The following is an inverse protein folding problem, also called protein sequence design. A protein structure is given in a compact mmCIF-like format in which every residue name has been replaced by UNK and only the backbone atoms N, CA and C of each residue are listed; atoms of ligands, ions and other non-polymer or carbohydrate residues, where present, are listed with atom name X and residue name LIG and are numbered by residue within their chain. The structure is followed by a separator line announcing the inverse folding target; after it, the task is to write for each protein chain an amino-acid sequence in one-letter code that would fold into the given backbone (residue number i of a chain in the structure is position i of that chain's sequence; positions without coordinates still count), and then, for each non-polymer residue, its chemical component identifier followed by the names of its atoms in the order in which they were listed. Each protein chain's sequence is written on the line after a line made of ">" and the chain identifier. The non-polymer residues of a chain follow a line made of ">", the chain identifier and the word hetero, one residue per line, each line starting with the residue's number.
data_IF_784415240157
#
_entry.id   IF_784415240157
#
_cell.length_a   1.000
_cell.length_b   1.000
_cell.length_c   1.000
_cell.angle_alpha   90.00
_cell.angle_beta   90.00
_cell.angle_gamma   90.00
#
_symmetry.space_group_name_H-M   'P 1'
#
loop_
_entity.id
_entity.type
_entity.pdbx_description
1 polymer ?
#
# COMPACT_ATOMS: atom_id res chain seq x y z
N UNK A 1 1.80 -31.98 -4.27
CA UNK A 1 1.18 -30.66 -3.77
C UNK A 1 1.46 -28.92 -4.97
N UNK A 2 -0.08 -28.81 -5.18
CA UNK A 2 -0.03 -27.94 -6.48
C UNK A 2 0.80 -26.73 -5.63
N UNK A 3 2.09 -26.53 -6.09
CA UNK A 3 2.37 -24.85 -6.18
C UNK A 3 1.54 -23.86 -7.23
N UNK A 4 0.52 -23.54 -5.86
CA UNK A 4 -0.52 -22.30 -6.45
C UNK A 4 0.68 -21.14 -6.80
N UNK A 5 0.66 -20.48 -7.94
CA UNK A 5 1.86 -19.64 -8.35
C UNK A 5 1.52 -18.82 -7.00
N UNK A 6 2.11 -17.69 -6.75
CA UNK A 6 2.00 -16.58 -5.87
C UNK A 6 1.58 -15.45 -7.24
N UNK A 7 -0.11 -14.71 -7.17
CA UNK A 7 -0.12 -13.82 -8.11
C UNK A 7 -0.57 -12.48 -7.90
N UNK A 8 0.15 -11.51 -8.35
CA UNK A 8 -0.25 -9.98 -7.47
C UNK A 8 -1.44 -9.57 -7.79
N UNK A 9 -2.47 -9.36 -6.89
CA UNK A 9 -3.77 -8.60 -7.19
C UNK A 9 -3.26 -7.25 -7.18
N UNK A 10 -4.21 -6.42 -7.98
CA UNK A 10 -3.87 -4.81 -8.21
C UNK A 10 -4.86 -4.57 -6.89
N UNK A 11 -4.43 -3.08 -6.27
CA UNK A 11 -5.27 -2.97 -5.07
C UNK A 11 -5.58 -1.24 -5.20
N UNK A 12 -6.88 -0.92 -4.51
CA UNK A 12 -6.64 0.89 -4.77
C UNK A 12 -7.52 1.03 -3.78
N UNK A 13 -6.72 2.26 -3.03
CA UNK A 13 -7.27 2.61 -1.41
C UNK A 13 -7.38 3.83 -2.02
N UNK A 14 -8.31 4.58 -2.11
CA UNK A 14 -9.30 6.12 -2.28
C UNK A 14 -8.73 6.97 -1.06
N UNK A 15 -8.68 6.55 -0.15
CA UNK A 15 -8.56 7.37 0.99
C UNK A 15 -8.31 6.27 2.58
N UNK A 16 -7.30 6.17 2.93
CA UNK A 16 -6.73 6.24 4.06
C UNK A 16 -5.82 6.94 5.77
N UNK A 17 -6.54 6.87 6.33
CA UNK A 17 -6.15 7.60 7.43
C UNK A 17 -4.98 6.88 8.18
N UNK A 18 -4.44 7.87 8.46
CA UNK A 18 -3.30 7.37 9.21
C UNK A 18 -2.28 8.66 10.41
N UNK A 19 -1.84 8.37 11.42
CA UNK A 19 -0.82 9.30 11.82
C UNK A 19 0.14 9.91 11.02
N UNK A 20 0.69 9.37 10.03
CA UNK A 20 1.41 10.53 9.22
C UNK A 20 1.26 11.33 8.47
N UNK A 21 -0.40 11.04 8.29
CA UNK A 21 -1.09 11.81 7.21
C UNK A 21 -2.55 10.95 6.62
N UNK A 22 -3.01 11.44 5.40
CA UNK A 22 -3.75 10.63 5.09
C UNK A 22 -3.92 10.77 3.06
N UNK A 23 -3.72 9.58 2.76
CA UNK A 23 -3.38 9.21 1.94
C UNK A 23 -3.98 8.21 0.69
N UNK A 24 -3.61 8.20 -0.88
CA UNK A 24 -4.33 7.87 -1.69
C UNK A 24 -3.09 6.67 -2.11
N UNK A 25 -3.07 5.20 -2.62
CA UNK A 25 -2.57 4.40 -2.90
C UNK A 25 -3.15 3.15 -3.87
N UNK A 26 -2.14 3.19 -4.68
CA UNK A 26 -2.09 2.41 -5.58
C UNK A 26 -1.05 1.53 -5.65
N UNK A 27 -1.84 -0.13 -6.07
CA UNK A 27 -0.41 -1.03 -6.11
C UNK A 27 -0.54 -2.28 -6.58
N UNK A 28 0.08 -2.96 -5.60
CA UNK A 28 -0.40 -4.70 -6.40
C UNK A 28 0.20 -5.08 -4.48
N UNK A 29 -0.49 -6.55 -4.35
CA UNK A 29 -0.59 -7.17 -3.35
C UNK A 29 0.06 -8.76 -3.41
N UNK A 30 0.33 -9.23 -2.81
CA UNK A 30 0.16 -10.88 -3.17
C UNK A 30 -1.26 -11.72 -2.74
N UNK A 31 -1.70 -12.59 -3.96
CA UNK A 31 -3.02 -12.79 -3.81
C UNK A 31 -3.34 -14.12 -2.57
N UNK A 32 -2.32 -14.81 -1.96
CA UNK A 32 -2.29 -15.75 -1.29
C UNK A 32 -2.29 -15.21 0.12
N UNK A 33 -3.17 -15.73 1.06
CA UNK A 33 -2.99 -15.18 2.37
C UNK A 33 -1.61 -15.90 2.95
N UNK A 34 -0.38 -15.47 2.96
CA UNK A 34 0.77 -16.25 3.36
C UNK A 34 0.70 -15.41 4.89
N UNK A 35 1.53 -15.70 5.87
CA UNK A 35 1.47 -15.16 7.02
C UNK A 35 2.36 -13.27 6.90
N UNK A 36 3.06 -13.24 5.50
CA UNK A 36 3.39 -11.93 5.52
C UNK A 36 2.99 -11.61 4.20
N UNK A 37 1.99 -10.83 3.82
CA UNK A 37 1.40 -9.60 2.65
C UNK A 37 2.89 -9.00 2.20
N UNK A 38 3.04 -9.55 0.99
CA UNK A 38 3.68 -9.01 -0.18
C UNK A 38 2.93 -7.20 -0.53
N UNK A 39 3.72 -6.03 -0.62
CA UNK A 39 2.86 -5.00 -1.54
C UNK A 39 4.00 -4.39 -2.02
N UNK A 40 3.88 -3.79 -3.61
CA UNK A 40 4.54 -3.29 -3.78
C UNK A 40 3.54 -1.82 -4.74
N UNK A 41 4.03 -1.16 -4.10
CA UNK A 41 2.91 0.49 -4.32
C UNK A 41 3.94 0.81 -5.77
N UNK A 42 2.77 1.28 -6.51
CA UNK A 42 3.13 1.64 -7.55
C UNK A 42 2.69 3.16 -7.79
N UNK A 43 1.75 3.77 -6.77
CA UNK A 43 1.68 5.37 -6.95
C UNK A 43 1.15 5.47 -5.95
N UNK A 44 1.30 6.52 -4.87
CA UNK A 44 1.44 7.19 -3.59
C UNK A 44 0.75 8.60 -4.16
N UNK A 45 0.10 9.02 -3.21
CA UNK A 45 -0.20 10.70 -2.80
C UNK A 45 -0.44 10.57 -1.17
N UNK A 46 -0.49 11.88 -1.22
CA UNK A 46 -0.88 12.79 0.27
C UNK A 46 -1.48 13.86 0.16
N UNK A 47 -2.56 13.88 1.21
CA UNK A 47 -3.59 14.80 1.35
C UNK A 47 -2.64 16.31 1.81
N UNK A 48 -2.38 17.16 0.85
CA UNK A 48 -2.00 18.29 1.75
C UNK A 48 -2.81 19.14 1.41
N UNK A 49 -2.69 20.79 1.70
CA UNK A 49 -4.07 22.11 1.80
C UNK A 49 -4.10 22.00 0.62
N UNK A 50 -3.46 21.90 -0.87
CA UNK A 50 -3.69 22.34 -1.72
C UNK A 50 -4.31 21.00 -2.90
N UNK A 51 -4.56 19.92 -2.06
CA UNK A 51 -5.31 18.89 -2.86
C UNK A 51 -4.08 17.68 -2.82
N UNK A 52 -4.14 16.70 -3.58
CA UNK A 52 -3.18 15.77 -3.59
C UNK A 52 -2.32 15.63 -4.12
N UNK A 53 -0.99 15.20 -3.54
CA UNK A 53 0.45 15.35 -3.99
C UNK A 53 0.78 13.89 -4.12
N UNK A 54 1.15 13.54 -5.48
CA UNK A 54 2.33 12.31 -5.06
C UNK A 54 3.47 12.52 -4.46
N UNK A 55 3.55 11.07 -4.37
CA UNK A 55 4.91 11.34 -3.30
C UNK A 55 5.73 10.20 -4.60
N UNK A 56 7.02 10.55 -4.67
CA UNK A 56 8.16 10.15 -5.75
C UNK A 56 8.51 8.70 -4.49
N UNK A 57 8.63 7.82 -5.45
CA UNK A 57 8.85 6.36 -5.05
C UNK A 57 10.38 5.94 -5.18
N UNK A 58 10.88 7.22 -4.44
CA UNK A 58 12.94 6.75 -4.41
C UNK A 58 13.36 6.18 -3.10
N UNK A 59 14.42 6.33 -3.55
CA UNK A 59 15.13 5.46 -1.81
C UNK A 59 14.73 6.40 -1.17
N UNK A 60 15.06 7.90 -0.96
CA UNK A 60 14.71 8.77 -0.27
C UNK A 60 13.32 8.22 0.59
N UNK A 61 12.95 8.37 -0.09
CA UNK A 61 11.40 7.74 0.95
C UNK A 61 10.76 6.69 1.72
N UNK A 62 12.03 5.66 1.19
CA UNK A 62 12.06 4.14 1.84
C UNK A 62 10.94 4.09 3.63
N UNK A 63 12.30 4.77 4.69
CA UNK A 63 11.51 5.40 5.98
C UNK A 63 10.27 5.67 5.72
N UNK A 64 9.72 6.43 5.49
CA UNK A 64 8.19 6.86 5.28
C UNK A 64 7.47 5.91 4.74
N UNK A 65 7.78 5.12 3.63
CA UNK A 65 7.07 3.73 2.86
C UNK A 65 6.65 2.92 3.93
N UNK A 66 7.84 2.36 4.69
CA UNK A 66 7.92 1.64 5.89
C UNK A 66 6.79 1.92 6.68
N UNK A 67 6.85 3.26 7.38
CA UNK A 67 5.81 3.76 8.28
C UNK A 67 4.38 3.43 7.74
N UNK A 68 4.03 3.66 6.31
CA UNK A 68 2.62 3.40 5.67
C UNK A 68 2.15 2.08 5.42
N UNK A 69 3.17 1.17 4.95
CA UNK A 69 3.23 -0.51 4.98
C UNK A 69 1.99 -1.10 5.58
N UNK A 70 2.49 -0.92 7.18
CA UNK A 70 1.35 -1.38 8.24
C UNK A 70 -0.10 -1.37 7.66
N UNK A 71 -0.40 0.03 8.00
CA UNK A 71 -1.37 0.63 7.70
C UNK A 71 -2.36 -0.29 6.53
N UNK A 72 -1.36 0.04 5.40
CA UNK A 72 -1.98 -0.91 4.15
C UNK A 72 -2.33 -2.12 4.43
N UNK A 73 -1.13 -3.26 5.23
CA UNK A 73 -1.43 -4.51 5.21
C UNK A 73 -2.88 -4.43 5.77
N UNK A 74 -3.30 -3.90 7.32
CA UNK A 74 -4.32 -3.68 8.05
C UNK A 74 -5.29 -3.51 7.34
N UNK A 75 -5.23 -2.35 6.04
CA UNK A 75 -6.70 -2.09 5.42
C UNK A 75 -6.81 -2.85 4.49
N UNK A 76 -6.00 -3.71 3.54
CA UNK A 76 -6.32 -4.63 2.64
C UNK A 76 -6.65 -6.11 3.71
N UNK A 77 -6.50 -6.28 4.51
CA UNK A 77 -6.91 -7.63 5.54
C UNK A 77 -8.65 -7.07 5.91
N UNK A 78 -8.89 -5.99 6.28
CA UNK A 78 -9.97 -6.01 6.71
C UNK A 78 -10.83 -5.95 5.75
N UNK A 79 -10.39 -5.54 4.31
CA UNK A 79 -11.62 -5.35 3.21
C UNK A 79 -12.04 -6.51 2.56
N UNK A 80 -12.01 -8.11 2.69
CA UNK A 80 -12.39 -9.13 2.35
C UNK A 80 -12.99 -9.88 3.98
#
# INVERSE_FOLDING_TARGET
>A
MKQQSESLLPFKISRIHTEIGVFKVYGYRSSFRARKMTIILSTVFILSTDGWEELALTQTNNDFMKQLIPYLECHLKASF
#
